data_IF_396983849200
#
_entry.id   IF_396983849200
#
_cell.length_a   1.000
_cell.length_b   1.000
_cell.length_c   1.000
_cell.angle_alpha   90.00
_cell.angle_beta   90.00
_cell.angle_gamma   90.00
#
_symmetry.space_group_name_H-M   'P 1'
#
loop_
_entity.id
_entity.type
_entity.pdbx_description
1 polymer ?
#
# COMPACT_ATOMS: atom_id res chain seq x y z
N UNK A 1 15.65 26.74 20.47
CA UNK A 1 14.41 27.17 20.43
C UNK A 1 14.33 26.41 18.88
N UNK A 2 13.05 25.70 19.14
CA UNK A 2 11.95 24.81 17.97
C UNK A 2 12.22 25.78 16.72
N UNK A 3 12.68 25.58 15.26
CA UNK A 3 12.40 26.46 14.41
C UNK A 3 11.21 26.10 13.66
N UNK A 4 10.26 26.74 14.03
CA UNK A 4 9.32 26.64 13.40
C UNK A 4 8.68 27.60 12.16
N UNK A 5 9.14 26.42 11.01
CA UNK A 5 8.54 26.74 9.98
C UNK A 5 7.21 26.73 9.24
N UNK A 6 6.34 27.32 9.28
CA UNK A 6 4.89 27.12 9.10
C UNK A 6 4.57 26.82 7.75
N UNK A 7 5.90 25.77 7.46
CA UNK A 7 5.22 25.08 5.78
C UNK A 7 4.22 23.98 5.83
N UNK A 8 3.16 23.91 5.16
CA UNK A 8 2.39 22.81 4.86
C UNK A 8 3.06 21.60 4.24
N UNK A 9 2.72 20.87 4.51
CA UNK A 9 3.33 19.34 4.28
C UNK A 9 2.99 19.16 3.09
N UNK A 10 4.02 18.59 2.38
CA UNK A 10 3.45 18.24 0.95
C UNK A 10 3.58 16.83 0.52
N UNK A 11 2.24 16.24 0.77
CA UNK A 11 2.24 14.69 0.51
C UNK A 11 2.38 13.87 -0.63
N UNK A 12 2.20 15.07 -1.88
CA UNK A 12 2.16 14.70 -3.20
C UNK A 12 3.74 14.39 -3.42
N UNK A 13 4.74 14.68 -2.33
CA UNK A 13 6.18 14.77 -3.00
C UNK A 13 6.59 13.93 -2.83
N UNK A 14 6.09 12.96 -1.77
CA UNK A 14 6.88 11.53 -1.37
C UNK A 14 6.12 10.58 -1.80
N UNK A 15 4.34 11.04 -1.87
CA UNK A 15 3.74 9.61 -3.10
C UNK A 15 4.20 9.53 -4.42
N UNK A 16 4.74 10.67 -4.80
CA UNK A 16 5.56 10.93 -6.11
C UNK A 16 6.99 9.90 -6.30
N UNK A 17 7.46 10.16 -5.08
CA UNK A 17 9.32 9.75 -4.88
C UNK A 17 8.93 8.04 -5.04
N UNK A 18 7.75 7.82 -4.40
CA UNK A 18 7.20 5.84 -4.05
C UNK A 18 6.56 5.72 -5.14
N UNK A 19 5.76 6.70 -6.24
CA UNK A 19 5.65 5.96 -7.52
C UNK A 19 6.17 5.29 -8.65
N UNK A 20 7.55 6.65 -8.70
CA UNK A 20 8.54 6.51 -9.16
C UNK A 20 9.36 4.71 -8.92
N UNK A 21 9.35 4.39 -7.46
CA UNK A 21 10.10 3.37 -7.67
C UNK A 21 9.54 2.32 -7.27
N UNK A 22 7.87 2.32 -7.00
CA UNK A 22 6.78 1.42 -7.32
C UNK A 22 6.66 0.89 -8.21
N UNK A 23 7.50 1.31 -9.48
CA UNK A 23 7.57 1.04 -11.02
C UNK A 23 8.60 -0.54 -11.01
N UNK A 24 9.25 -0.20 -10.20
CA UNK A 24 10.08 -1.53 -10.10
C UNK A 24 10.39 -2.35 -9.00
N UNK A 25 9.47 -2.31 -7.96
CA UNK A 25 8.53 -2.79 -6.72
C UNK A 25 8.09 -4.01 -7.03
N UNK A 26 7.07 -3.93 -7.78
CA UNK A 26 6.06 -5.07 -7.81
C UNK A 26 6.26 -6.38 -7.54
N UNK A 27 7.07 -6.51 -8.68
CA UNK A 27 7.85 -8.09 -8.28
C UNK A 27 8.61 -8.63 -6.74
N UNK A 28 9.01 -7.47 -5.98
CA UNK A 28 9.16 -7.81 -4.06
C UNK A 28 7.43 -7.95 -3.44
N UNK A 29 6.99 -7.50 -4.11
CA UNK A 29 5.79 -7.19 -3.70
C UNK A 29 5.07 -8.47 -3.42
N UNK A 30 4.96 -9.46 -5.13
CA UNK A 30 4.36 -10.39 -4.87
C UNK A 30 5.26 -11.43 -4.65
N UNK A 31 5.94 -11.62 -3.95
CA UNK A 31 6.78 -12.33 -3.84
C UNK A 31 6.41 -12.12 -2.13
N UNK A 32 6.28 -11.10 -1.27
CA UNK A 32 5.28 -10.82 -0.20
C UNK A 32 4.27 -11.45 0.16
N UNK A 33 3.71 -11.17 -0.78
CA UNK A 33 2.25 -11.93 -1.23
C UNK A 33 1.74 -13.45 -0.83
N UNK A 34 2.73 -14.02 -1.78
CA UNK A 34 2.28 -14.87 -2.13
C UNK A 34 3.48 -15.82 -0.64
N UNK A 35 4.01 -15.63 -0.50
CA UNK A 35 4.25 -15.88 1.31
C UNK A 35 3.72 -15.44 1.99
N UNK A 36 2.93 -14.74 2.34
CA UNK A 36 2.03 -14.35 3.38
C UNK A 36 0.72 -15.50 3.08
N UNK A 37 0.27 -15.99 1.73
CA UNK A 37 -0.60 -16.69 1.37
C UNK A 37 0.43 -18.19 1.79
N UNK A 38 1.66 -18.58 1.81
CA UNK A 38 2.08 -19.62 1.62
C UNK A 38 1.89 -19.92 3.36
N UNK A 39 2.00 -19.09 4.33
CA UNK A 39 1.90 -19.23 5.55
C UNK A 39 0.65 -19.61 6.13
N UNK A 40 -0.85 -18.83 5.49
CA UNK A 40 -1.89 -19.65 6.02
C UNK A 40 -1.89 -20.75 5.37
N UNK A 41 -1.22 -21.37 4.07
CA UNK A 41 -1.80 -22.83 4.07
C UNK A 41 -0.71 -23.43 4.81
N UNK A 42 0.82 -23.10 5.32
CA UNK A 42 0.98 -23.70 6.40
C UNK A 42 0.06 -23.76 7.74
N UNK A 43 -0.64 -23.02 7.80
CA UNK A 43 -1.62 -23.04 9.12
C UNK A 43 -2.58 -24.12 9.23
N UNK A 44 -2.79 -24.80 7.81
CA UNK A 44 -3.30 -25.72 7.42
C UNK A 44 -5.11 -25.34 6.54
N UNK A 45 -4.72 -24.19 5.70
CA UNK A 45 -5.77 -23.61 5.24
C UNK A 45 -5.46 -24.14 4.03
N UNK A 46 -6.46 -24.52 2.68
CA UNK A 46 -6.48 -24.76 1.49
C UNK A 46 -5.89 -23.27 0.54
N UNK A 47 -5.18 -23.84 -0.25
CA UNK A 47 -4.54 -22.06 -0.74
C UNK A 47 -5.57 -21.60 -1.48
N UNK A 48 -6.60 -21.98 -2.17
CA UNK A 48 -8.00 -21.10 -2.29
C UNK A 48 -8.54 -20.16 -1.16
N UNK A 49 -8.28 -20.75 0.05
CA UNK A 49 -9.22 -20.25 0.96
C UNK A 49 -8.28 -19.04 1.62
N UNK A 50 -6.54 -19.79 1.55
CA UNK A 50 -5.51 -18.87 2.28
C UNK A 50 -5.69 -17.92 1.04
N UNK A 51 -5.99 -17.66 -0.40
CA UNK A 51 -5.88 -16.78 -1.29
C UNK A 51 -7.08 -15.85 -1.16
N UNK A 52 -8.13 -16.49 -0.71
CA UNK A 52 -9.24 -14.86 -0.40
C UNK A 52 -9.13 -14.60 1.04
N UNK A 53 -8.51 -14.96 1.53
CA UNK A 53 -7.86 -14.54 3.31
C UNK A 53 -7.63 -13.31 2.94
N UNK A 54 -5.91 -13.31 2.40
CA UNK A 54 -5.33 -12.26 1.89
C UNK A 54 -5.79 -11.13 0.90
N UNK A 55 -6.75 -11.73 0.07
CA UNK A 55 -7.84 -10.57 -0.93
C UNK A 55 -8.38 -9.67 0.14
N UNK A 56 -9.19 -10.92 0.94
CA UNK A 56 -10.37 -10.00 1.96
C UNK A 56 -9.34 -8.85 3.12
N UNK A 57 -8.62 -9.44 3.12
CA UNK A 57 -7.82 -8.84 4.35
C UNK A 57 -6.81 -7.63 3.47
N UNK A 58 -6.89 -7.44 2.35
CA UNK A 58 -6.24 -6.82 1.43
C UNK A 58 -7.20 -5.59 1.24
N UNK A 59 -8.21 -6.08 0.90
CA UNK A 59 -9.75 -5.45 0.30
C UNK A 59 -9.62 -4.26 1.18
N UNK A 60 -10.17 -5.03 2.70
CA UNK A 60 -10.18 -4.35 3.91
C UNK A 60 -9.15 -3.16 4.23
N UNK A 61 -8.16 -3.53 4.51
CA UNK A 61 -6.94 -2.43 4.40
C UNK A 61 -7.08 -1.52 3.36
N UNK A 62 -7.25 -1.58 2.22
CA UNK A 62 -7.33 -1.03 1.07
C UNK A 62 -7.92 0.55 1.06
N UNK A 63 -9.05 0.29 1.89
CA UNK A 63 -10.48 1.25 2.15
C UNK A 63 -10.23 1.80 3.82
N UNK A 64 -9.61 0.57 4.71
CA UNK A 64 -9.65 1.59 6.03
C UNK A 64 -8.13 2.08 6.38
N UNK A 65 -7.21 1.53 5.73
CA UNK A 65 -5.88 2.38 5.87
C UNK A 65 -6.04 4.08 5.54
N UNK A 66 -6.44 4.19 4.57
CA UNK A 66 -6.13 5.74 3.87
C UNK A 66 -7.28 6.19 5.10
N UNK A 67 -8.24 5.64 5.53
CA UNK A 67 -9.04 6.45 6.41
C UNK A 67 -8.56 6.40 7.67
N UNK A 68 -8.01 5.60 8.47
CA UNK A 68 -7.21 5.47 9.42
C UNK A 68 -6.61 6.77 9.59
N UNK A 69 -5.36 6.77 8.80
CA UNK A 69 -4.63 7.56 8.17
C UNK A 69 -5.26 9.59 8.23
N UNK A 70 -5.76 9.52 7.23
CA UNK A 70 -6.65 10.81 7.51
C UNK A 70 -7.07 11.44 8.79
N UNK A 71 -7.97 10.21 9.69
CA UNK A 71 -8.24 10.67 10.86
C UNK A 71 -7.03 11.18 11.87
N UNK A 72 -5.75 9.93 11.60
CA UNK A 72 -4.60 10.64 12.03
C UNK A 72 -4.02 12.03 11.94
N UNK A 73 -4.03 12.00 10.70
CA UNK A 73 -3.66 13.82 10.72
C UNK A 73 -4.56 14.60 10.45
N UNK A 74 -5.78 14.45 10.82
CA UNK A 74 -6.85 15.84 11.26
C UNK A 74 -6.42 15.91 12.62
N UNK A 75 -6.44 14.72 14.29
CA UNK A 75 -6.40 14.87 14.99
C UNK A 75 -4.92 15.58 15.26
N UNK A 76 -4.07 15.60 14.57
CA UNK A 76 -2.53 16.05 14.87
C UNK A 76 -2.13 17.41 14.18
N UNK A 77 -1.98 18.53 14.76
CA UNK A 77 -2.12 19.49 13.71
C UNK A 77 -0.55 19.96 13.73
N UNK A 78 0.40 19.36 14.67
CA UNK A 78 1.96 19.85 14.94
C UNK A 78 2.71 18.08 14.95
N UNK A 79 3.19 18.08 14.02
CA UNK A 79 3.94 16.50 13.99
C UNK A 79 5.59 16.82 13.12
N UNK A 80 6.90 16.17 13.68
CA UNK A 80 7.90 16.13 13.62
C UNK A 80 8.00 15.66 11.87
N UNK A 81 8.64 16.66 11.00
CA UNK A 81 8.90 16.20 9.78
C UNK A 81 9.16 14.77 8.96
N UNK A 82 10.53 14.48 9.91
CA UNK A 82 10.97 13.12 9.77
C UNK A 82 9.82 12.16 10.40
N UNK A 83 9.04 12.03 11.09
CA UNK A 83 8.17 11.49 11.52
C UNK A 83 7.19 10.81 10.41
N UNK A 84 6.08 12.38 10.23
CA UNK A 84 5.49 12.14 8.79
C UNK A 84 5.89 11.81 7.43
N UNK A 85 7.33 12.07 7.02
CA UNK A 85 7.91 11.53 5.69
C UNK A 85 7.97 10.19 6.26
N UNK A 86 8.06 9.69 7.11
CA UNK A 86 8.33 7.83 7.18
C UNK A 86 7.02 7.38 7.20
N UNK A 87 6.03 7.57 7.80
CA UNK A 87 4.48 7.46 8.32
C UNK A 87 3.82 7.65 6.68
N UNK A 88 4.44 8.70 5.86
CA UNK A 88 3.63 8.66 4.56
C UNK A 88 4.45 7.73 3.62
N UNK A 89 5.82 7.45 3.24
CA UNK A 89 6.75 6.25 3.28
C UNK A 89 5.68 4.79 3.52
N UNK A 90 5.29 4.57 4.88
CA UNK A 90 5.06 3.19 5.14
C UNK A 90 3.09 3.18 4.76
N UNK A 91 2.93 4.53 4.69
CA UNK A 91 1.42 4.04 4.48
C UNK A 91 1.24 3.70 2.14
N UNK A 92 2.30 4.90 2.15
CA UNK A 92 2.20 4.06 0.65
C UNK A 92 2.60 2.77 0.20
N UNK A 93 3.87 2.26 1.14
CA UNK A 93 3.97 1.09 1.12
C UNK A 93 2.86 0.09 1.40
N UNK A 94 2.41 -0.11 2.30
CA UNK A 94 1.10 -0.91 2.63
C UNK A 94 0.25 -1.09 1.84
N UNK A 95 -0.39 0.38 1.78
CA UNK A 95 -1.74 0.53 0.98
C UNK A 95 -1.14 -0.06 -0.59
N UNK A 96 -0.14 0.31 -1.34
CA UNK A 96 0.38 -0.13 -2.33
C UNK A 96 0.17 -1.67 -2.49
N UNK A 97 0.44 -2.84 -1.36
CA UNK A 97 0.25 -3.94 -1.30
C UNK A 97 -1.32 -3.97 -1.51
N UNK A 98 -1.80 -3.73 -0.62
CA UNK A 98 -3.36 -3.92 -0.32
C UNK A 98 -4.23 -3.71 -1.94
N UNK A 99 -3.47 -2.62 -2.24
CA UNK A 99 -4.52 -2.18 -3.42
C UNK A 99 -4.10 -3.10 -4.45
N UNK A 100 -2.83 -3.82 -5.13
CA UNK A 100 -2.65 -4.52 -5.53
C UNK A 100 -3.17 -6.16 -5.64
N UNK A 101 -2.98 -6.27 -4.15
CA UNK A 101 -3.52 -7.73 -4.19
C UNK A 101 -5.01 -7.43 -3.91
N UNK A 102 -5.53 -6.62 -3.55
CA UNK A 102 -7.47 -6.31 -4.19
C UNK A 102 -8.04 -6.24 -5.33
N UNK A 103 -6.95 -5.68 -6.39
CA UNK A 103 -7.02 -5.46 -7.75
C UNK A 103 -6.77 -7.11 -8.34
N UNK A 104 -6.22 -8.00 -7.60
CA UNK A 104 -5.67 -9.47 -8.22
C UNK A 104 -6.93 -10.28 -8.69
N UNK A 105 -8.14 -10.24 -8.20
CA UNK A 105 -9.24 -11.08 -8.24
C UNK A 105 -9.97 -10.59 -10.26
N UNK A 106 -9.66 -9.38 -10.64
CA UNK A 106 -9.82 -9.15 -11.81
C UNK A 106 -9.47 -9.54 -12.79
N UNK A 107 -8.10 -10.08 -12.84
CA UNK A 107 -7.09 -10.31 -13.36
C UNK A 107 -6.75 -12.16 -13.11
N UNK A 108 -6.90 -12.62 -12.42
CA UNK A 108 -6.59 -13.87 -12.13
C UNK A 108 -7.27 -14.67 -11.29
N UNK A 109 -7.74 -15.53 -11.63
CA UNK A 109 -8.36 -17.25 -10.90
C UNK A 109 -7.84 -17.79 -9.72
N UNK A 110 -8.16 -17.97 -9.03
CA UNK A 110 -7.84 -19.05 -7.78
C UNK A 110 -7.34 -20.10 -8.41
N UNK A 111 -8.27 -20.63 -9.30
CA UNK A 111 -7.24 -22.13 -9.44
C UNK A 111 -6.25 -22.22 -10.52
N UNK A 112 -6.36 -21.28 -11.09
CA UNK A 112 -4.81 -20.97 -11.72
C UNK A 112 -3.42 -20.37 -11.08
N UNK A 113 -3.63 -19.81 -9.78
CA UNK A 113 -3.03 -19.35 -8.84
C UNK A 113 -2.52 -20.78 -8.06
N UNK A 114 -3.62 -21.63 -7.86
CA UNK A 114 -3.33 -22.96 -6.75
C UNK A 114 -3.00 -23.93 -7.47
N UNK A 115 -3.38 -24.49 -8.92
CA UNK A 115 -3.38 -25.59 -9.60
C UNK A 115 -2.23 -25.37 -10.39
N UNK A 116 -1.52 -24.70 -11.18
CA UNK A 116 -0.81 -24.26 -11.99
C UNK A 116 0.54 -24.42 -11.62
N UNK A 117 1.18 -25.16 -12.65
CA UNK A 117 3.26 -25.41 -12.42
C UNK A 117 3.31 -24.59 -13.71
N UNK A 118 2.84 -23.97 -14.23
CA UNK A 118 3.38 -23.47 -15.56
C UNK A 118 3.53 -21.98 -15.55
N UNK A 119 3.95 -21.63 -14.66
CA UNK A 119 5.14 -20.17 -13.93
C UNK A 119 4.37 -19.08 -14.66
N UNK A 120 3.24 -18.72 -14.50
CA UNK A 120 2.01 -17.39 -14.93
C UNK A 120 2.12 -16.93 -13.77
N UNK A 121 2.08 -17.14 -12.40
CA UNK A 121 1.56 -16.73 -10.95
C UNK A 121 2.28 -15.56 -10.31
N UNK A 122 2.07 -14.63 -11.15
CA UNK A 122 2.59 -13.58 -10.30
C UNK A 122 2.79 -12.19 -11.56
N UNK A 123 3.12 -12.48 -12.54
CA UNK A 123 2.29 -11.38 -13.97
C UNK A 123 1.76 -10.66 -13.74
N UNK A 124 0.29 -10.89 -13.12
CA UNK A 124 -1.05 -10.53 -13.31
C UNK A 124 -0.48 -9.54 -11.91
N UNK A 125 -0.20 -10.22 -11.06
CA UNK A 125 0.07 -9.61 -9.51
C UNK A 125 0.85 -7.97 -9.73
N UNK A 126 2.66 -8.42 -10.95
CA UNK A 126 3.05 -7.31 -10.94
C UNK A 126 2.41 -6.25 -12.00
N UNK A 127 1.43 -6.55 -12.81
CA UNK A 127 0.36 -5.49 -13.59
C UNK A 127 -0.81 -4.75 -12.37
N UNK A 128 -1.32 -5.36 -11.68
CA UNK A 128 -2.09 -5.09 -10.71
C UNK A 128 -0.84 -4.01 -9.49
N UNK A 129 -0.02 -4.15 -9.21
CA UNK A 129 0.96 -3.39 -8.74
C UNK A 129 1.13 -2.21 -9.24
N UNK A 130 1.63 -2.36 -10.95
CA UNK A 130 1.23 -0.93 -11.54
C UNK A 130 0.08 0.04 -11.84
N UNK A 131 -0.98 -0.48 -11.46
CA UNK A 131 -2.51 -0.21 -11.22
C UNK A 131 -2.74 0.50 -10.11
N UNK A 132 -2.23 -0.24 -8.74
CA UNK A 132 -2.13 0.68 -7.67
C UNK A 132 -1.52 2.33 -7.45
N UNK A 133 -0.61 2.25 -8.51
CA UNK A 133 0.40 3.97 -8.31
C UNK A 133 -0.94 4.66 -8.61
N UNK A 134 -1.58 4.45 -9.44
CA UNK A 134 -2.66 5.72 -9.93
C UNK A 134 -3.42 5.65 -8.56
N UNK A 135 -4.00 5.30 -8.12
CA UNK A 135 -4.64 4.95 -6.23
C UNK A 135 -4.07 6.06 -5.53
N UNK A 136 -2.77 5.05 -5.76
CA UNK A 136 -1.72 5.83 -4.34
C UNK A 136 -1.51 7.81 -4.95
N UNK A 137 -1.61 7.93 -5.87
CA UNK A 137 -1.14 9.44 -6.44
C UNK A 137 -2.65 10.05 -5.64
N UNK A 138 -3.88 9.62 -6.31
CA UNK A 138 -5.24 10.15 -5.69
C UNK A 138 -5.33 10.53 -4.13
N UNK A 139 -4.89 9.67 -3.53
CA UNK A 139 -4.97 9.07 -1.82
C UNK A 139 -3.60 10.62 -1.57
N UNK A 140 -2.48 10.37 -2.57
CA UNK A 140 -1.55 11.89 -2.09
C UNK A 140 -1.75 13.29 -2.32
N UNK A 141 -2.81 13.20 -3.13
CA UNK A 141 -3.66 14.60 -3.86
C UNK A 141 -4.66 15.15 -2.07
N UNK A 142 -5.37 13.68 -1.86
CA UNK A 142 -6.42 14.18 -0.96
C UNK A 142 -6.02 14.35 0.20
N UNK A 143 -4.77 13.57 0.79
CA UNK A 143 -3.82 14.50 1.92
C UNK A 143 -3.57 15.39 1.91
N UNK A 144 -2.88 16.10 0.67
CA UNK A 144 -2.16 17.24 0.54
C UNK A 144 -3.20 18.39 0.53
N UNK A 145 -4.48 18.04 0.66
CA UNK A 145 -5.23 19.18 1.57
C UNK A 145 -5.67 19.19 2.73
N UNK A 146 -4.98 18.61 3.67
CA UNK A 146 -5.21 18.64 4.98
C UNK A 146 -4.15 20.13 5.38
N UNK A 147 -4.33 20.58 6.35
CA UNK A 147 -3.46 21.61 6.85
C UNK A 147 -2.54 20.79 8.16
N UNK A 148 -1.45 20.38 8.14
CA UNK A 148 -0.61 19.76 8.57
C UNK A 148 0.47 20.62 9.05
N UNK A 149 0.92 20.82 10.06
CA UNK A 149 2.59 22.17 9.99
C UNK A 149 3.31 20.99 10.87
N UNK A 150 4.51 21.35 10.11
CA UNK A 150 5.62 20.39 10.49
C UNK A 150 6.49 21.22 11.02
N UNK A 151 7.47 19.83 12.34
CA UNK A 151 8.29 21.22 13.08
C UNK A 151 9.47 20.77 11.97
N UNK A 152 11.10 21.44 12.24
CA UNK A 152 12.28 21.14 11.97
C UNK A 152 12.53 20.95 13.55
N UNK A 153 13.75 20.01 13.39
CA UNK A 153 14.78 19.76 14.31
C UNK A 153 16.06 19.43 13.48
#
# INVERSE_FOLDING_TARGET
>A
MPNYKNEQFNFLRITKFFAIAGFFIPGFTVVALLGIQKLFELSGMDCENALKSVWWLCTVGSIGLPIIFLLYLNRKTIIRKQDLDLKVGVFNLLEYIFIQAALEIFFSNPDTLCNVTDGQNGIELVFTGWLAIPFLFILGFIFNKQKVIVEYF
#
